data_IF_553233980097
#
_entry.id   IF_553233980097
#
_cell.length_a   1.000
_cell.length_b   1.000
_cell.length_c   1.000
_cell.angle_alpha   90.00
_cell.angle_beta   90.00
_cell.angle_gamma   90.00
#
_symmetry.space_group_name_H-M   'P 1'
#
loop_
_entity.id
_entity.type
_entity.pdbx_description
1 polymer ?
#
# COMPACT_ATOMS: atom_id res chain seq x y z
N UNK A 1 -44.99 -24.68 3.06
CA UNK A 1 -44.21 -25.28 1.99
C UNK A 1 -43.76 -23.95 1.59
N UNK A 2 -42.18 -23.65 1.05
CA UNK A 2 -41.89 -22.45 0.67
C UNK A 2 -42.26 -22.78 -1.10
N UNK A 3 -42.90 -21.40 -1.52
CA UNK A 3 -43.14 -21.67 -2.98
C UNK A 3 -41.91 -21.43 -3.74
N UNK A 4 -41.86 -22.16 -4.82
CA UNK A 4 -40.32 -21.86 -5.93
C UNK A 4 -40.73 -20.51 -6.26
N UNK A 5 -41.81 -19.67 -6.23
CA UNK A 5 -42.07 -18.39 -6.73
C UNK A 5 -41.77 -17.40 -5.50
N UNK A 6 -41.57 -17.58 -4.36
CA UNK A 6 -41.43 -17.17 -3.45
C UNK A 6 -39.31 -16.75 -2.87
N UNK A 7 -39.21 -17.80 -3.57
CA UNK A 7 -37.85 -18.01 -3.68
C UNK A 7 -37.18 -17.05 -4.80
N UNK A 8 -37.71 -17.12 -6.22
CA UNK A 8 -37.49 -16.29 -7.08
C UNK A 8 -37.63 -14.77 -6.61
N UNK A 9 -38.43 -14.63 -6.11
CA UNK A 9 -38.99 -13.12 -6.00
C UNK A 9 -37.83 -12.21 -4.76
N UNK A 10 -38.13 -13.20 -4.02
CA UNK A 10 -37.06 -12.77 -2.52
C UNK A 10 -35.67 -12.89 -3.03
N UNK A 11 -35.49 -13.51 -3.91
CA UNK A 11 -34.31 -13.65 -4.87
C UNK A 11 -33.50 -12.87 -5.04
N UNK A 12 -34.33 -12.33 -6.24
CA UNK A 12 -34.42 -10.86 -7.27
C UNK A 12 -34.50 -9.48 -6.27
N UNK A 13 -35.15 -9.46 -5.31
CA UNK A 13 -34.91 -8.30 -4.77
C UNK A 13 -33.78 -8.23 -3.00
N UNK A 14 -33.03 -9.07 -2.75
CA UNK A 14 -31.85 -9.46 -2.40
C UNK A 14 -30.92 -8.89 -3.76
N UNK A 15 -30.84 -9.45 -4.86
CA UNK A 15 -30.18 -9.75 -5.69
C UNK A 15 -30.06 -7.74 -6.38
N UNK A 16 -31.50 -7.39 -6.28
CA UNK A 16 -31.50 -5.66 -6.88
C UNK A 16 -31.18 -5.28 -5.89
N UNK A 17 -31.13 -5.39 -4.34
CA UNK A 17 -30.87 -4.49 -2.90
C UNK A 17 -29.16 -4.55 -3.40
N UNK A 18 -28.43 -5.53 -4.05
CA UNK A 18 -27.18 -6.19 -3.47
C UNK A 18 -26.61 -4.96 -4.54
N UNK A 19 -27.06 -4.99 -5.55
CA UNK A 19 -26.46 -4.38 -6.88
C UNK A 19 -26.83 -2.98 -6.67
N UNK A 20 -28.12 -1.84 -5.79
CA UNK A 20 -27.70 -0.88 -5.68
C UNK A 20 -26.50 -0.33 -4.90
N UNK A 21 -26.60 -1.24 -3.56
CA UNK A 21 -25.61 -0.79 -2.68
C UNK A 21 -23.95 -0.99 -2.90
N UNK A 22 -23.55 -2.19 -3.54
CA UNK A 22 -22.16 -2.51 -4.11
C UNK A 22 -22.22 -2.53 -5.65
N UNK A 23 -22.61 -2.35 -5.93
CA UNK A 23 -22.67 -2.19 -7.75
C UNK A 23 -21.67 -1.06 -7.81
N UNK A 24 -22.11 0.42 -7.20
CA UNK A 24 -21.29 1.45 -7.47
C UNK A 24 -19.50 1.29 -6.78
N UNK A 25 -19.34 0.37 -6.07
CA UNK A 25 -17.89 -0.21 -5.66
C UNK A 25 -17.15 -1.11 -6.37
N UNK A 26 -18.23 -1.85 -6.79
CA UNK A 26 -17.30 -3.42 -7.66
C UNK A 26 -17.42 -2.94 -9.00
N UNK A 27 -18.07 -1.95 -9.63
CA UNK A 27 -18.20 -1.64 -11.00
C UNK A 27 -16.96 -0.03 -10.88
N UNK A 28 -16.09 0.64 -9.93
CA UNK A 28 -15.72 1.59 -10.23
C UNK A 28 -14.43 0.99 -10.35
N UNK A 29 -14.08 1.63 -11.37
CA UNK A 29 -12.58 1.59 -11.62
C UNK A 29 -11.42 2.04 -10.70
N UNK A 30 -12.00 2.96 -9.88
CA UNK A 30 -10.87 3.50 -8.92
C UNK A 30 -10.80 2.44 -7.41
N UNK A 31 -11.48 1.66 -7.27
CA UNK A 31 -12.05 0.53 -6.76
C UNK A 31 -10.50 -0.54 -6.86
N UNK A 32 -10.97 -0.79 -8.24
CA UNK A 32 -10.26 -2.08 -8.93
C UNK A 32 -8.68 -1.11 -8.62
N UNK A 33 -8.32 -0.45 -9.65
CA UNK A 33 -7.31 0.52 -9.26
C UNK A 33 -6.63 0.54 -7.99
N UNK A 34 -7.08 0.96 -7.06
CA UNK A 34 -6.77 1.25 -5.43
C UNK A 34 -6.40 -0.74 -4.63
N UNK A 35 -7.44 -1.41 -5.44
CA UNK A 35 -7.23 -2.88 -4.83
C UNK A 35 -5.94 -3.61 -5.35
N UNK A 36 -5.62 -2.84 -6.78
CA UNK A 36 -4.48 -3.38 -8.03
C UNK A 36 -3.40 -2.73 -6.95
N UNK A 37 -3.19 -1.83 -6.42
CA UNK A 37 -1.57 -0.97 -6.30
C UNK A 37 -1.55 -1.65 -4.78
N UNK A 38 -2.80 -1.60 -3.74
CA UNK A 38 -2.41 -2.51 -2.72
C UNK A 38 -1.66 -4.06 -2.77
N UNK A 39 -2.45 -4.61 -3.16
CA UNK A 39 -1.62 -6.33 -3.97
C UNK A 39 -0.16 -5.79 -4.17
N UNK A 40 -0.04 -5.13 -5.26
CA UNK A 40 1.33 -5.31 -5.75
C UNK A 40 2.26 -4.61 -4.74
N UNK A 41 2.02 -3.91 -3.66
CA UNK A 41 2.60 -3.24 -3.02
C UNK A 41 2.81 -4.30 -1.97
N UNK A 42 1.71 -4.94 -1.65
CA UNK A 42 2.07 -6.12 -0.48
C UNK A 42 3.01 -7.21 -1.41
N UNK A 43 3.03 -7.42 -2.26
CA UNK A 43 3.23 -8.32 -3.04
C UNK A 43 5.29 -8.21 -3.61
N UNK A 44 5.64 -6.49 -3.84
CA UNK A 44 7.01 -6.44 -3.85
C UNK A 44 8.02 -6.16 -2.62
N UNK A 45 6.73 -6.25 -1.32
CA UNK A 45 7.64 -5.75 -0.14
C UNK A 45 8.23 -7.54 0.41
N UNK A 46 8.00 -8.27 0.06
CA UNK A 46 8.38 -9.88 0.28
C UNK A 46 7.40 -10.47 1.39
N UNK A 47 6.16 -10.07 1.13
CA UNK A 47 5.22 -10.87 2.25
C UNK A 47 5.04 -12.44 2.08
N UNK A 48 5.24 -12.86 0.43
CA UNK A 48 5.52 -13.91 0.18
C UNK A 48 6.95 -14.72 0.79
N UNK A 49 7.59 -14.26 0.75
CA UNK A 49 9.09 -14.76 1.82
C UNK A 49 8.15 -15.34 2.75
N UNK A 50 7.83 -14.15 3.85
CA UNK A 50 7.38 -14.80 5.41
C UNK A 50 6.14 -15.72 5.82
N UNK A 51 5.88 -15.63 4.20
CA UNK A 51 4.63 -16.41 4.14
C UNK A 51 4.92 -18.07 4.19
N UNK A 52 5.61 -17.79 3.13
CA UNK A 52 6.07 -19.56 2.87
C UNK A 52 6.88 -19.89 3.50
N UNK A 53 7.84 -19.04 4.56
CA UNK A 53 8.40 -19.59 5.27
C UNK A 53 8.62 -19.64 6.81
N UNK A 54 7.49 -19.62 7.04
CA UNK A 54 6.94 -18.74 8.81
C UNK A 54 7.78 -18.15 9.58
N UNK A 55 8.26 -17.01 8.88
CA UNK A 55 8.99 -16.42 9.81
C UNK A 55 8.71 -15.38 11.02
N UNK A 56 8.97 -15.59 11.96
CA UNK A 56 8.63 -14.93 12.91
C UNK A 56 8.32 -13.49 13.00
N UNK A 57 7.42 -12.37 13.71
CA UNK A 57 7.50 -11.19 13.28
C UNK A 57 8.50 -10.28 14.17
N UNK A 58 9.61 -11.16 15.07
CA UNK A 58 10.25 -10.66 15.58
C UNK A 58 11.31 -11.53 16.13
N UNK A 59 13.01 -11.26 15.93
CA UNK A 59 13.82 -12.26 16.67
C UNK A 59 14.74 -11.99 17.72
N UNK A 60 14.41 -12.61 18.66
CA UNK A 60 15.10 -11.83 19.90
C UNK A 60 15.50 -10.30 20.13
N UNK A 61 14.31 -9.97 20.01
CA UNK A 61 13.85 -8.12 20.28
C UNK A 61 14.30 -7.49 19.19
N UNK A 62 14.44 -8.08 18.00
CA UNK A 62 15.37 -7.56 16.38
C UNK A 62 14.11 -7.90 15.61
N UNK A 63 13.34 -6.41 15.14
CA UNK A 63 12.43 -6.78 14.24
C UNK A 63 13.14 -6.34 12.58
N UNK A 64 14.49 -6.76 12.49
CA UNK A 64 14.75 -6.44 10.98
C UNK A 64 15.69 -7.67 11.06
N UNK A 65 15.42 -8.78 9.88
CA UNK A 65 16.42 -9.67 9.72
C UNK A 65 18.00 -9.28 9.49
N UNK A 66 18.95 -10.35 10.24
CA UNK A 66 20.30 -10.12 9.55
C UNK A 66 20.48 -11.00 8.12
N UNK A 67 21.40 -10.61 7.62
CA UNK A 67 21.97 -10.34 6.19
C UNK A 67 21.14 -10.62 5.08
N UNK A 68 21.09 -10.48 3.72
CA UNK A 68 19.77 -10.44 2.77
C UNK A 68 18.79 -10.98 2.36
N UNK A 69 19.10 -12.30 2.67
CA UNK A 69 18.49 -13.76 2.31
C UNK A 69 16.91 -13.59 3.13
N UNK A 70 17.39 -13.35 4.29
CA UNK A 70 16.13 -13.82 5.75
C UNK A 70 15.42 -12.10 5.75
N UNK A 71 14.48 -12.31 6.29
CA UNK A 71 12.91 -11.27 6.31
C UNK A 71 12.08 -11.41 7.21
N UNK A 72 11.85 -10.19 8.44
CA UNK A 72 10.65 -10.91 9.79
C UNK A 72 9.47 -9.95 9.08
N UNK A 73 8.34 -10.79 9.76
CA UNK A 73 6.69 -10.53 9.41
C UNK A 73 6.79 -8.46 9.38
N UNK A 74 7.53 -8.42 10.86
CA UNK A 74 7.47 -6.75 11.17
C UNK A 74 8.40 -6.13 9.78
N UNK A 75 9.33 -6.19 9.65
CA UNK A 75 10.23 -5.46 8.54
C UNK A 75 9.89 -5.64 7.29
N UNK A 76 8.98 -6.78 6.80
CA UNK A 76 7.90 -6.69 5.80
C UNK A 76 7.08 -5.57 5.32
N UNK A 77 6.45 -5.36 6.19
CA UNK A 77 5.10 -4.63 6.60
C UNK A 77 5.63 -3.24 6.78
N UNK A 78 6.87 -2.77 7.22
CA UNK A 78 7.27 -1.41 7.18
C UNK A 78 7.40 -1.34 6.18
N UNK A 79 8.46 -1.95 5.53
CA UNK A 79 8.91 -1.71 3.65
C UNK A 79 7.76 -1.47 3.09
N UNK A 80 6.42 -2.14 3.12
CA UNK A 80 5.27 -2.24 2.86
C UNK A 80 4.56 -0.56 2.77
N UNK A 81 4.68 -0.66 3.93
CA UNK A 81 4.12 1.08 4.40
C UNK A 81 5.45 2.20 3.44
N UNK A 82 6.32 2.15 3.48
CA UNK A 82 7.26 2.94 3.16
C UNK A 82 7.03 2.88 1.76
N UNK A 83 7.07 1.82 1.17
CA UNK A 83 6.38 1.27 -0.63
C UNK A 83 5.14 2.71 -1.02
N UNK A 84 4.06 2.30 -0.06
CA UNK A 84 3.10 2.80 0.08
C UNK A 84 3.07 4.36 0.40
N UNK A 85 3.95 4.93 1.32
CA UNK A 85 3.88 6.23 1.44
C UNK A 85 4.31 7.22 0.04
N UNK A 86 5.89 6.36 -0.52
CA UNK A 86 6.45 6.90 -1.44
C UNK A 86 5.28 6.78 -2.68
N UNK A 87 4.47 5.49 -3.43
CA UNK A 87 3.65 5.64 -4.02
C UNK A 87 2.77 6.69 -3.93
N UNK A 88 1.86 6.83 -2.75
CA UNK A 88 1.12 7.74 -2.28
C UNK A 88 1.65 9.59 -2.52
N UNK A 89 3.09 9.78 -2.27
CA UNK A 89 3.03 10.98 -2.74
C UNK A 89 3.79 11.28 -4.02
N UNK A 90 3.88 10.30 -5.03
CA UNK A 90 3.70 10.37 -6.20
C UNK A 90 2.58 10.58 -7.03
N UNK A 91 1.52 10.06 -6.77
CA UNK A 91 0.15 9.69 -7.16
C UNK A 91 -0.13 11.16 -6.52
N UNK A 92 0.10 11.62 -5.22
CA UNK A 92 -0.94 13.26 -5.05
C UNK A 92 0.34 14.35 -5.78
N UNK A 93 1.61 14.28 -6.19
CA UNK A 93 1.89 15.18 -7.50
C UNK A 93 1.70 15.07 -8.27
N UNK A 94 0.84 13.77 -8.84
CA UNK A 94 0.92 13.57 -10.90
C UNK A 94 -1.04 13.91 -10.42
N UNK A 95 -1.57 13.22 -9.69
CA UNK A 95 -3.21 13.10 -9.59
C UNK A 95 -3.79 14.83 -9.08
N UNK A 96 -3.77 14.76 -7.74
CA UNK A 96 -4.04 15.71 -6.87
C UNK A 96 -3.43 16.97 -7.02
N UNK A 97 -1.77 17.30 -7.08
CA UNK A 97 -1.33 18.70 -7.23
C UNK A 97 -2.11 19.57 -8.40
N UNK A 98 -2.74 19.10 -9.61
CA UNK A 98 -2.83 19.80 -10.84
C UNK A 98 -4.55 20.20 -10.66
N UNK A 99 -5.23 19.68 -9.66
CA UNK A 99 -6.34 19.63 -8.78
C UNK A 99 -6.76 20.83 -8.11
N UNK A 100 -5.36 20.95 -7.62
CA UNK A 100 -5.62 22.65 -6.89
C UNK A 100 -6.25 23.69 -6.98
N UNK A 101 -6.90 24.13 -6.60
CA UNK A 101 -7.94 26.07 -6.63
C UNK A 101 -7.07 26.76 -7.06
N UNK A 102 -5.91 26.75 -6.01
CA UNK A 102 -5.47 27.92 -5.70
C UNK A 102 -3.69 27.87 -6.42
N UNK A 103 -3.30 28.52 -6.86
CA UNK A 103 -1.87 28.83 -7.47
C UNK A 103 -0.62 28.28 -6.23
N UNK A 104 -1.05 29.23 -5.01
CA UNK A 104 -0.44 29.06 -3.43
C UNK A 104 -0.29 28.11 -2.79
N UNK A 105 -1.58 26.66 -3.21
CA UNK A 105 -1.83 25.74 -2.49
C UNK A 105 -1.51 24.41 -3.44
N UNK A 106 -1.30 25.34 -4.69
CA UNK A 106 -0.60 23.80 -5.40
C UNK A 106 0.97 23.91 -5.52
N UNK A 107 1.67 25.54 -5.26
CA UNK A 107 2.93 24.97 -5.19
C UNK A 107 3.22 24.72 -3.32
N UNK A 108 2.73 24.96 -2.97
CA UNK A 108 2.90 24.32 -1.21
C UNK A 108 2.61 22.78 -1.50
N UNK A 109 1.74 22.02 -1.81
CA UNK A 109 1.67 20.46 -2.15
C UNK A 109 2.78 19.89 -2.79
N UNK A 110 3.03 20.64 -4.23
CA UNK A 110 4.12 20.48 -4.66
C UNK A 110 5.86 20.03 -3.64
N UNK A 111 6.09 21.42 -2.95
CA UNK A 111 6.75 21.25 -1.82
C UNK A 111 6.85 20.36 -0.83
N UNK A 112 5.59 19.99 -0.22
CA UNK A 112 5.15 19.40 0.68
C UNK A 112 5.83 17.60 0.29
N UNK A 113 5.22 17.07 -0.84
CA UNK A 113 5.14 15.80 -1.74
C UNK A 113 6.51 15.40 -2.06
N UNK A 114 6.89 16.37 -2.94
CA UNK A 114 8.28 16.51 -2.99
C UNK A 114 9.69 15.82 -1.63
N UNK A 115 9.49 17.10 -0.56
CA UNK A 115 9.72 16.86 0.28
C UNK A 115 9.54 15.28 1.18
N UNK A 116 8.37 14.74 1.35
CA UNK A 116 7.99 14.05 2.20
C UNK A 116 8.70 12.95 1.24
N UNK A 117 8.89 12.45 -0.44
CA UNK A 117 9.51 11.91 -1.12
C UNK A 117 11.31 11.47 -0.79
N UNK A 118 11.62 12.53 -0.50
CA UNK A 118 13.13 12.51 -0.05
C UNK A 118 13.37 12.09 1.20
N UNK A 119 12.29 12.49 2.30
CA UNK A 119 12.44 12.17 3.78
C UNK A 119 12.38 10.30 3.76
N UNK A 120 11.21 10.07 2.95
CA UNK A 120 10.51 8.71 2.97
C UNK A 120 11.61 7.44 2.45
N UNK A 121 12.07 8.12 1.22
CA UNK A 121 13.38 7.54 0.29
C UNK A 121 14.70 7.26 1.02
N UNK A 122 15.08 9.24 1.80
CA UNK A 122 15.92 8.08 2.75
C UNK A 122 16.03 7.31 4.39
N UNK A 123 14.46 7.13 4.63
CA UNK A 123 14.21 5.93 5.43
C UNK A 123 14.37 4.92 4.78
N UNK A 124 14.24 4.07 3.45
CA UNK A 124 14.09 2.96 2.80
C UNK A 124 15.85 2.93 2.82
N UNK A 125 16.34 4.48 2.34
CA UNK A 125 18.06 3.76 2.37
C UNK A 125 18.60 3.78 3.47
N UNK A 126 18.24 4.22 4.50
CA UNK A 126 18.81 4.15 5.91
C UNK A 126 18.62 2.68 6.25
N UNK A 127 17.47 1.98 6.29
CA UNK A 127 16.89 0.71 6.42
C UNK A 127 17.60 -0.57 5.68
N UNK A 128 18.09 0.21 4.10
CA UNK A 128 19.01 -0.54 3.12
C UNK A 128 19.98 -0.98 3.85
N UNK A 129 21.10 -0.23 4.00
CA UNK A 129 21.95 -0.04 4.67
C UNK A 129 22.34 -0.42 6.20
N UNK A 130 21.45 -0.98 6.71
CA UNK A 130 21.38 -1.79 7.89
C UNK A 130 21.47 -3.17 7.90
N UNK A 131 20.83 -3.42 6.77
CA UNK A 131 21.05 -5.00 6.03
C UNK A 131 22.48 -5.00 5.29
N UNK A 132 23.08 -3.63 4.10
CA UNK A 132 24.07 -3.51 3.76
C UNK A 132 24.96 -2.57 4.31
N UNK A 133 26.09 -3.39 5.28
CA UNK A 133 26.80 -2.33 5.94
C UNK A 133 27.55 -1.98 4.78
N UNK A 134 28.17 -2.12 3.98
CA UNK A 134 28.88 -1.92 3.39
C UNK A 134 28.84 -0.92 1.90
N UNK A 135 27.49 -0.61 1.67
CA UNK A 135 26.70 0.29 0.81
C UNK A 135 27.45 1.80 1.40
N UNK A 136 27.79 2.46 0.28
CA UNK A 136 28.91 3.50 0.96
C UNK A 136 28.21 5.06 1.12
N UNK A 137 26.83 4.98 -0.18
CA UNK A 137 25.48 6.52 -0.04
C UNK A 137 24.58 6.39 0.84
N UNK A 138 24.67 7.98 1.44
CA UNK A 138 23.38 8.15 2.00
C UNK A 138 23.22 9.49 1.42
N UNK A 139 21.84 9.95 1.53
CA UNK A 139 21.09 10.83 1.56
C UNK A 139 20.82 11.49 2.47
N UNK A 140 19.58 11.79 3.33
CA UNK A 140 19.84 13.02 4.74
C UNK A 140 20.47 12.09 5.68
N UNK A 141 20.10 10.55 5.91
CA UNK A 141 20.69 10.20 7.00
C UNK A 141 20.87 8.26 7.06
#
# INVERSE_FOLDING_TARGET
>A
MINVASVIVIGGLAARFAYKYFGPIIFSRWTWALAVVLTMLTFISGHMFVKIRGMPSTMRGQWIAGGYQNQYEAEVTVIGGIYGALAFAQLMLILGVPHAKNAGSQRMSIYIFSFLMIIVFSMLVSLFRIKNPSYPFRMLF
#
